data_IF_392415132210
#
_entry.id   IF_392415132210
#
_cell.length_a   1.000
_cell.length_b   1.000
_cell.length_c   1.000
_cell.angle_alpha   90.00
_cell.angle_beta   90.00
_cell.angle_gamma   90.00
#
_symmetry.space_group_name_H-M   'P 1'
#
loop_
_entity.id
_entity.type
_entity.pdbx_description
1 polymer ?
#
# COMPACT_ATOMS: atom_id res chain seq x y z
N UNK A 1 -55.25 14.87 14.18
CA UNK A 1 -54.06 14.22 15.20
C UNK A 1 -53.68 13.18 14.31
N UNK A 2 -52.62 13.73 13.45
CA UNK A 2 -51.62 12.39 13.10
C UNK A 2 -50.87 11.99 13.96
N UNK A 3 -51.34 10.51 13.84
CA UNK A 3 -50.87 9.62 15.38
C UNK A 3 -49.50 9.49 14.96
N UNK A 4 -48.24 9.61 15.38
CA UNK A 4 -47.24 9.66 14.84
C UNK A 4 -46.92 7.62 14.50
N UNK A 5 -46.90 7.14 13.49
CA UNK A 5 -46.63 5.96 13.27
C UNK A 5 -45.54 5.31 14.02
N UNK A 6 -45.27 4.61 15.14
CA UNK A 6 -44.33 3.80 15.39
C UNK A 6 -44.02 3.11 14.19
N UNK A 7 -42.53 2.78 13.98
CA UNK A 7 -42.01 1.83 12.88
C UNK A 7 -41.80 0.42 13.34
N UNK A 8 -42.92 -0.09 12.21
CA UNK A 8 -43.32 -1.46 12.38
C UNK A 8 -42.05 -2.41 12.30
N UNK A 9 -41.32 -3.03 13.19
CA UNK A 9 -40.36 -4.07 13.70
C UNK A 9 -40.24 -4.96 12.35
N UNK A 10 -38.76 -5.06 11.79
CA UNK A 10 -38.95 -6.59 11.18
C UNK A 10 -39.28 -7.94 11.40
N UNK A 11 -40.07 -8.30 10.45
CA UNK A 11 -40.81 -9.77 10.95
C UNK A 11 -42.16 -9.59 11.38
N UNK A 12 -42.31 -8.40 11.42
CA UNK A 12 -43.73 -7.94 11.65
C UNK A 12 -44.60 -8.23 10.86
N UNK A 13 -45.96 -9.46 11.11
CA UNK A 13 -46.50 -9.47 10.26
C UNK A 13 -47.70 -8.71 10.06
N UNK A 14 -48.39 -7.66 9.04
CA UNK A 14 -49.45 -7.30 9.26
C UNK A 14 -50.13 -7.89 8.33
N UNK A 15 -51.48 -8.04 9.13
CA UNK A 15 -52.52 -8.74 8.55
C UNK A 15 -54.16 -7.51 8.44
N UNK A 16 -54.03 -7.72 6.96
CA UNK A 16 -55.07 -7.01 6.52
C UNK A 16 -56.30 -7.50 6.09
N UNK A 17 -57.64 -7.28 6.71
CA UNK A 17 -58.86 -8.31 6.07
C UNK A 17 -59.91 -6.93 5.62
N UNK A 18 -60.40 -7.35 4.49
CA UNK A 18 -61.52 -6.20 3.81
C UNK A 18 -63.01 -7.19 4.57
N UNK A 19 -63.63 -6.05 4.56
CA UNK A 19 -65.34 -6.29 4.79
C UNK A 19 -66.21 -5.54 3.97
N UNK A 20 -67.39 -6.36 2.96
CA UNK A 20 -68.36 -5.46 2.09
C UNK A 20 -69.56 -6.06 2.77
N UNK A 21 -70.17 -4.55 3.13
CA UNK A 21 -71.40 -4.54 3.62
C UNK A 21 -72.05 -4.23 2.60
N UNK A 22 -73.78 -5.24 2.52
CA UNK A 22 -74.58 -4.79 1.42
C UNK A 22 -76.16 -5.27 2.38
N UNK A 23 -76.99 -4.52 1.76
CA UNK A 23 -78.10 -5.11 2.11
C UNK A 23 -78.92 -6.22 0.74
N UNK A 24 -79.62 -7.36 1.35
CA UNK A 24 -80.42 -8.19 0.95
C UNK A 24 -81.61 -8.94 1.46
N UNK A 25 -82.43 -8.18 1.07
CA UNK A 25 -84.30 -8.52 1.50
C UNK A 25 -84.46 -7.49 2.47
N UNK A 26 -84.35 -6.55 2.33
CA UNK A 26 -84.38 -5.74 3.85
C UNK A 26 -83.15 -5.60 4.66
N UNK A 27 -82.35 -7.04 5.01
CA UNK A 27 -81.44 -7.04 6.32
C UNK A 27 -80.30 -6.75 5.75
N UNK A 28 -78.97 -5.86 6.55
CA UNK A 28 -78.12 -5.74 6.56
C UNK A 28 -77.30 -6.85 6.56
N UNK A 29 -76.48 -6.84 5.65
CA UNK A 29 -74.89 -7.85 6.04
C UNK A 29 -73.64 -7.84 5.42
N UNK A 30 -72.90 -8.24 6.37
CA UNK A 30 -71.35 -8.22 5.87
C UNK A 30 -71.28 -9.19 5.46
N UNK A 31 -69.68 -9.43 4.54
CA UNK A 31 -68.94 -10.52 4.07
C UNK A 31 -67.81 -9.87 4.68
N UNK A 32 -66.69 -10.32 5.42
CA UNK A 32 -65.66 -10.35 5.51
C UNK A 32 -64.81 -10.84 4.48
N UNK A 33 -63.58 -10.47 3.82
CA UNK A 33 -62.60 -11.41 2.73
C UNK A 33 -61.75 -12.43 4.47
N UNK A 34 -61.09 -12.78 3.27
CA UNK A 34 -59.48 -13.80 3.90
C UNK A 34 -58.44 -12.79 3.88
N UNK A 35 -58.06 -13.05 5.58
CA UNK A 35 -56.90 -12.18 5.66
C UNK A 35 -55.78 -12.12 4.73
N UNK A 36 -55.40 -11.19 4.13
CA UNK A 36 -53.77 -10.61 3.79
C UNK A 36 -52.49 -9.92 4.24
N UNK A 37 -51.84 -11.46 4.60
CA UNK A 37 -50.69 -11.31 5.47
C UNK A 37 -49.66 -10.56 4.34
N UNK A 38 -49.02 -9.68 5.32
CA UNK A 38 -47.64 -8.91 4.25
C UNK A 38 -46.80 -8.94 5.63
N UNK A 39 -45.63 -9.25 5.44
CA UNK A 39 -44.50 -9.14 6.56
C UNK A 39 -43.68 -8.55 5.85
N UNK A 40 -43.29 -7.24 7.03
CA UNK A 40 -42.24 -6.62 6.79
C UNK A 40 -40.89 -7.09 7.13
N UNK A 41 -40.39 -7.21 5.86
CA UNK A 41 -39.14 -7.52 5.30
C UNK A 41 -38.51 -6.43 5.51
N UNK A 42 -36.96 -6.29 5.93
CA UNK A 42 -35.85 -5.47 5.54
C UNK A 42 -35.69 -5.58 4.27
N UNK A 43 -35.40 -4.76 3.22
CA UNK A 43 -34.87 -4.84 1.61
C UNK A 43 -33.44 -4.36 2.16
N UNK A 44 -32.79 -5.93 1.97
CA UNK A 44 -31.46 -6.18 2.02
C UNK A 44 -30.51 -5.68 1.04
N UNK A 45 -30.22 -4.31 1.80
CA UNK A 45 -29.22 -3.45 0.49
C UNK A 45 -27.73 -3.76 0.99
N UNK A 46 -26.66 -3.95 -0.30
CA UNK A 46 -25.69 -4.22 -0.30
C UNK A 46 -24.41 -3.44 1.03
N UNK A 47 -24.35 -3.75 1.72
CA UNK A 47 -22.84 -2.88 2.21
C UNK A 47 -21.73 -2.50 1.89
N UNK A 48 -21.20 -1.12 1.77
CA UNK A 48 -20.03 -1.27 1.34
C UNK A 48 -19.15 -0.15 2.64
N UNK A 49 -18.10 -0.28 3.00
CA UNK A 49 -17.02 0.16 3.38
C UNK A 49 -15.35 0.42 3.35
N UNK A 50 -15.30 2.16 3.61
CA UNK A 50 -14.02 2.61 2.98
C UNK A 50 -13.12 3.20 4.17
N UNK A 51 -11.92 3.32 3.64
CA UNK A 51 -11.44 4.20 4.50
C UNK A 51 -10.96 5.98 3.59
N UNK A 52 -11.17 6.53 4.98
CA UNK A 52 -10.89 8.19 4.39
C UNK A 52 -10.02 9.08 5.00
N UNK A 53 -9.20 9.47 4.31
CA UNK A 53 -8.04 10.67 5.26
C UNK A 53 -8.36 11.92 5.26
N UNK A 54 -7.94 12.59 6.21
CA UNK A 54 -8.22 14.05 6.31
C UNK A 54 -7.02 14.81 5.03
N UNK A 55 -7.71 16.37 4.54
CA UNK A 55 -6.56 16.84 3.79
C UNK A 55 -6.69 18.38 4.29
N UNK A 56 -5.43 18.58 4.77
CA UNK A 56 -4.90 19.65 5.25
C UNK A 56 -5.08 20.87 4.06
N UNK A 57 -5.75 21.75 4.37
CA UNK A 57 -6.22 22.90 3.68
C UNK A 57 -4.65 23.80 3.28
N UNK A 58 -3.67 23.22 2.50
CA UNK A 58 -2.50 24.20 2.04
C UNK A 58 -2.01 23.47 0.50
N UNK A 59 -2.12 24.62 0.04
CA UNK A 59 -1.58 24.63 -1.37
C UNK A 59 -1.53 23.46 -2.33
N UNK A 60 -2.65 23.03 -2.81
CA UNK A 60 -2.60 21.54 -3.85
C UNK A 60 -3.69 20.75 -4.34
N UNK A 61 -4.78 22.03 -3.80
CA UNK A 61 -6.21 21.00 -4.24
C UNK A 61 -6.39 21.76 -5.88
N UNK A 62 -5.24 21.97 -6.66
CA UNK A 62 -6.06 22.03 -7.76
C UNK A 62 -5.71 20.80 -8.83
N UNK A 63 -6.95 19.75 -8.48
CA UNK A 63 -7.40 18.58 -8.76
C UNK A 63 -8.30 18.01 -8.46
N UNK A 64 -9.19 18.58 -8.65
CA UNK A 64 -11.06 18.21 -8.55
C UNK A 64 -11.27 17.30 -9.76
N UNK A 65 -10.59 16.26 -9.73
CA UNK A 65 -11.05 15.33 -10.13
C UNK A 65 -12.49 15.08 -9.82
N UNK A 66 -13.29 15.45 -10.57
CA UNK A 66 -15.15 15.35 -10.22
C UNK A 66 -15.09 13.81 -10.04
N UNK A 67 -15.49 13.59 -8.82
CA UNK A 67 -16.09 12.29 -8.60
C UNK A 67 -15.10 11.79 -7.00
N UNK A 68 -14.35 12.15 -6.63
CA UNK A 68 -13.66 11.30 -5.54
C UNK A 68 -13.04 12.33 -4.04
N UNK A 69 -13.24 13.71 -3.87
CA UNK A 69 -12.82 14.80 -2.55
C UNK A 69 -14.15 14.46 -2.07
N UNK A 70 -14.62 13.72 -1.23
CA UNK A 70 -15.87 14.07 -0.15
C UNK A 70 -15.52 15.01 0.66
N UNK A 71 -16.50 16.09 1.01
CA UNK A 71 -16.53 16.92 1.79
C UNK A 71 -17.28 16.15 3.00
N UNK A 72 -16.74 15.47 3.79
CA UNK A 72 -17.46 14.56 5.32
C UNK A 72 -17.93 15.91 6.01
N UNK A 73 -19.12 15.78 6.49
CA UNK A 73 -19.84 15.83 7.40
C UNK A 73 -20.27 15.07 8.25
N UNK A 74 -19.59 15.36 9.75
CA UNK A 74 -20.00 14.35 10.78
C UNK A 74 -20.99 14.89 11.53
N UNK A 75 -22.34 14.27 11.39
CA UNK A 75 -23.49 14.78 11.91
C UNK A 75 -24.05 14.83 13.37
N UNK A 76 -23.12 13.63 13.82
CA UNK A 76 -22.86 13.35 15.00
C UNK A 76 -21.61 13.16 15.52
N UNK A 77 -21.67 12.41 17.07
CA UNK A 77 -20.44 12.03 17.61
C UNK A 77 -19.55 10.45 17.17
N UNK A 78 -19.11 10.31 16.46
CA UNK A 78 -18.14 9.00 16.82
C UNK A 78 -18.61 8.36 18.23
N UNK A 79 -18.74 7.42 18.76
CA UNK A 79 -18.72 6.52 19.92
C UNK A 79 -17.40 5.33 19.50
N UNK A 80 -17.13 5.19 21.13
CA UNK A 80 -16.54 4.43 20.99
C UNK A 80 -16.62 3.28 22.19
N UNK A 81 -16.94 1.67 22.23
CA UNK A 81 -17.13 0.73 23.34
C UNK A 81 -15.88 0.50 24.44
N UNK A 82 -15.70 1.04 25.47
CA UNK A 82 -15.12 0.95 26.30
C UNK A 82 -14.51 -0.47 27.05
N UNK A 83 -13.30 -1.11 27.48
CA UNK A 83 -12.68 -1.98 28.05
C UNK A 83 -14.00 -3.42 27.81
N UNK A 84 -14.70 -3.73 26.89
CA UNK A 84 -14.50 -4.41 25.77
C UNK A 84 -15.42 -4.71 24.75
N UNK A 85 -15.86 -5.59 23.90
CA UNK A 85 -16.44 -5.87 22.70
C UNK A 85 -18.13 -5.21 23.02
N UNK A 86 -18.75 -5.32 24.30
CA UNK A 86 -20.04 -4.77 24.71
C UNK A 86 -19.93 -3.76 25.65
N UNK A 87 -18.47 -3.09 25.44
CA UNK A 87 -18.83 -1.94 26.74
C UNK A 87 -19.60 -0.78 26.61
N UNK A 88 -19.55 0.06 27.39
CA UNK A 88 -20.33 1.45 27.49
C UNK A 88 -19.54 2.01 26.18
N UNK A 89 -20.97 2.94 24.82
CA UNK A 89 -20.16 3.83 24.11
C UNK A 89 -19.84 5.22 24.46
N UNK A 90 -18.58 5.25 24.36
CA UNK A 90 -18.33 6.87 25.00
C UNK A 90 -18.06 7.61 23.81
N UNK A 91 -18.66 8.95 23.60
CA UNK A 91 -18.42 10.17 22.52
C UNK A 91 -16.60 10.02 22.69
N UNK A 92 -16.27 9.93 21.26
CA UNK A 92 -14.96 10.42 21.12
C UNK A 92 -14.32 12.18 20.63
N UNK A 93 -13.05 12.26 21.31
CA UNK A 93 -12.32 13.62 21.24
C UNK A 93 -12.22 13.85 20.04
N UNK A 94 -12.29 15.26 19.83
CA UNK A 94 -11.85 15.78 18.10
C UNK A 94 -10.14 15.22 18.61
N UNK A 95 -9.95 14.42 16.70
CA UNK A 95 -8.78 13.56 16.37
C UNK A 95 -7.75 14.53 16.47
N UNK A 96 -6.66 14.46 16.83
CA UNK A 96 -4.94 15.56 16.43
C UNK A 96 -4.29 14.88 15.45
N UNK A 97 -4.35 15.59 13.89
CA UNK A 97 -3.51 15.52 12.95
C UNK A 97 -2.23 15.81 13.16
N UNK A 98 -1.35 15.23 12.74
CA UNK A 98 0.83 14.94 12.75
C UNK A 98 1.34 16.60 12.70
N UNK A 99 1.75 16.95 13.45
CA UNK A 99 2.05 18.49 13.33
C UNK A 99 1.31 19.08 14.78
N UNK A 100 0.09 18.38 15.26
CA UNK A 100 -0.50 19.04 16.27
C UNK A 100 -2.07 19.54 16.31
N UNK A 101 -2.09 19.75 14.95
CA UNK A 101 -3.41 20.24 14.41
C UNK A 101 -4.61 19.83 15.18
N UNK A 102 -5.80 20.18 16.17
CA UNK A 102 -7.20 19.47 16.59
C UNK A 102 -8.13 19.79 15.68
N UNK A 103 -8.49 18.65 14.85
CA UNK A 103 -9.55 18.69 14.03
C UNK A 103 -10.64 18.89 14.62
N UNK A 104 -11.73 19.78 14.02
CA UNK A 104 -12.82 20.26 14.64
C UNK A 104 -14.23 18.99 13.77
N UNK A 105 -14.39 18.06 14.44
CA UNK A 105 -15.64 16.91 13.66
C UNK A 105 -17.04 17.76 13.66
N UNK A 106 -17.10 18.74 14.37
CA UNK A 106 -18.20 19.80 14.60
C UNK A 106 -18.41 19.86 13.24
N UNK A 107 -17.39 20.46 12.38
CA UNK A 107 -17.70 20.43 11.02
C UNK A 107 -17.32 19.76 10.11
N UNK A 108 -17.71 20.92 8.43
CA UNK A 108 -17.14 19.65 7.32
C UNK A 108 -15.83 19.96 7.24
N UNK A 109 -15.10 18.66 7.08
CA UNK A 109 -13.94 18.45 6.95
C UNK A 109 -13.51 17.65 5.47
N UNK A 110 -12.60 18.43 4.68
CA UNK A 110 -12.08 17.93 3.59
C UNK A 110 -11.80 16.34 3.83
N UNK A 111 -12.47 15.26 2.76
CA UNK A 111 -11.74 14.16 3.17
C UNK A 111 -11.76 13.30 1.81
N UNK A 112 -10.79 12.15 1.54
CA UNK A 112 -10.22 11.79 0.46
C UNK A 112 -10.42 9.82 1.02
N UNK A 113 -10.72 9.54 -0.17
CA UNK A 113 -10.75 7.85 0.73
C UNK A 113 -9.07 7.68 -0.11
N UNK A 114 -8.82 6.54 0.88
CA UNK A 114 -7.68 6.26 1.01
C UNK A 114 -6.99 5.07 0.89
N UNK A 115 -6.23 4.46 1.03
CA UNK A 115 -5.79 3.08 1.41
C UNK A 115 -4.68 2.52 2.03
N UNK A 116 -3.95 3.56 2.56
CA UNK A 116 -2.71 4.37 2.99
C UNK A 116 -2.88 5.03 4.30
N UNK A 117 -2.57 5.07 5.61
CA UNK A 117 -2.15 5.97 6.62
C UNK A 117 -0.85 6.04 7.32
N UNK A 118 -0.87 7.24 7.71
CA UNK A 118 0.83 7.55 8.42
C UNK A 118 0.20 7.48 10.03
N UNK A 119 1.02 7.04 11.01
CA UNK A 119 0.75 6.71 11.92
C UNK A 119 0.49 8.07 13.26
N UNK A 120 -0.34 8.12 14.00
CA UNK A 120 -0.82 9.03 14.11
C UNK A 120 -2.11 9.93 13.41
N UNK A 121 -1.96 9.69 12.36
CA UNK A 121 -3.24 10.34 11.73
C UNK A 121 -4.52 9.68 12.18
N UNK A 122 -5.63 10.43 12.43
CA UNK A 122 -7.10 10.00 12.49
C UNK A 122 -7.42 9.04 11.47
N UNK A 123 -7.81 8.12 11.38
CA UNK A 123 -8.51 6.98 10.86
C UNK A 123 -9.39 7.22 10.51
N UNK A 124 -10.48 7.82 9.20
CA UNK A 124 -11.95 8.06 9.23
C UNK A 124 -12.47 7.26 8.17
N UNK A 125 -13.55 6.58 8.95
CA UNK A 125 -14.33 5.56 7.82
C UNK A 125 -15.75 5.87 8.15
N UNK A 126 -16.02 5.66 6.94
CA UNK A 126 -17.48 5.63 5.70
C UNK A 126 -18.35 4.32 5.56
N UNK A 127 -19.37 3.56 6.24
CA UNK A 127 -20.03 3.15 5.92
C UNK A 127 -21.67 3.09 4.87
N UNK A 128 -21.89 2.52 3.50
CA UNK A 128 -23.12 2.61 3.01
C UNK A 128 -23.64 1.82 3.42
N UNK A 129 -24.84 2.08 3.83
CA UNK A 129 -25.58 0.82 4.23
C UNK A 129 -27.32 1.32 4.26
N UNK A 130 -28.08 0.76 3.23
CA UNK A 130 -29.20 1.59 3.12
C UNK A 130 -30.41 1.97 4.37
N UNK A 131 -30.25 0.41 3.93
CA UNK A 131 -31.94 -0.63 4.85
C UNK A 131 -31.21 -0.21 6.77
N UNK A 132 -30.31 -0.13 7.32
CA UNK A 132 -29.66 0.80 8.22
C UNK A 132 -30.14 1.87 8.13
N UNK A 133 -30.32 3.12 7.88
CA UNK A 133 -31.65 3.82 7.97
C UNK A 133 -33.27 3.87 8.48
N UNK A 134 -33.21 3.91 9.81
CA UNK A 134 -34.27 3.02 10.13
C UNK A 134 -34.98 3.93 10.54
N UNK A 135 -35.10 5.33 11.00
CA UNK A 135 -35.62 6.64 11.27
C UNK A 135 -35.38 7.68 10.17
N UNK A 136 -36.19 8.14 9.32
CA UNK A 136 -35.90 9.21 8.61
C UNK A 136 -35.91 10.67 9.48
N UNK A 137 -36.38 10.59 10.30
CA UNK A 137 -36.14 12.23 11.15
C UNK A 137 -34.98 12.04 12.45
N UNK A 138 -34.47 10.93 12.57
CA UNK A 138 -33.11 10.72 13.93
C UNK A 138 -32.12 10.46 12.69
N UNK A 139 -30.95 10.91 13.33
CA UNK A 139 -29.78 10.31 12.73
C UNK A 139 -29.41 8.50 13.38
N UNK A 140 -29.25 7.75 12.82
CA UNK A 140 -29.06 6.28 12.80
C UNK A 140 -27.75 6.17 13.08
N UNK A 141 -27.64 5.03 13.54
CA UNK A 141 -26.23 4.51 14.12
C UNK A 141 -25.97 3.23 13.89
N UNK A 142 -24.17 3.04 13.66
CA UNK A 142 -23.92 1.39 12.98
C UNK A 142 -22.65 0.99 13.79
N UNK A 143 -22.34 -0.15 14.11
CA UNK A 143 -21.10 -0.59 15.01
C UNK A 143 -20.34 -1.23 14.03
N UNK A 144 -18.87 -1.09 14.08
CA UNK A 144 -17.87 -1.52 13.34
C UNK A 144 -16.43 -1.68 14.45
N UNK A 145 -16.04 -2.56 13.38
CA UNK A 145 -15.17 -3.09 14.33
C UNK A 145 -13.37 -2.71 13.73
N UNK A 146 -12.90 -1.93 14.26
CA UNK A 146 -11.57 -1.35 13.56
C UNK A 146 -10.56 -2.32 14.20
N UNK A 147 -9.46 -2.93 14.09
CA UNK A 147 -8.40 -3.69 13.83
C UNK A 147 -6.79 -3.47 13.64
N UNK A 148 -5.71 -3.90 14.20
CA UNK A 148 -4.00 -4.38 13.77
C UNK A 148 -4.36 -5.57 14.08
N UNK A 149 -3.69 -6.31 13.14
CA UNK A 149 -3.45 -8.02 13.61
C UNK A 149 -1.69 -7.74 14.32
N UNK A 150 -1.12 -7.24 13.84
CA UNK A 150 0.31 -7.12 14.74
C UNK A 150 0.48 -6.26 15.87
N UNK A 151 0.19 -4.99 16.51
CA UNK A 151 -0.47 -4.57 17.65
C UNK A 151 -0.96 -5.38 18.54
N UNK A 152 -2.14 -6.23 17.91
CA UNK A 152 -3.18 -7.06 18.10
C UNK A 152 -4.15 -5.90 19.07
N UNK A 153 -4.33 -4.43 18.57
CA UNK A 153 -5.22 -3.61 18.90
C UNK A 153 -6.50 -3.75 18.14
N UNK A 154 -7.88 -3.49 18.67
CA UNK A 154 -9.02 -3.90 18.26
C UNK A 154 -10.32 -3.20 19.46
N UNK A 155 -10.19 -2.13 18.62
CA UNK A 155 -11.63 -1.61 18.52
C UNK A 155 -13.18 -0.92 18.31
N UNK A 156 -14.12 -1.32 18.74
CA UNK A 156 -15.48 -0.84 18.42
C UNK A 156 -15.63 0.38 18.40
N UNK A 157 -16.12 0.76 17.09
CA UNK A 157 -16.56 2.24 16.62
C UNK A 157 -18.20 2.01 16.63
N UNK A 158 -18.82 2.76 17.12
CA UNK A 158 -20.53 3.16 16.72
C UNK A 158 -20.16 4.36 15.86
N UNK A 159 -20.78 4.59 14.66
CA UNK A 159 -20.63 5.22 13.88
C UNK A 159 -22.02 5.96 13.67
N UNK A 160 -21.96 7.03 13.29
CA UNK A 160 -23.48 7.74 12.95
C UNK A 160 -23.37 8.45 11.17
N UNK A 161 -24.99 8.30 11.42
CA UNK A 161 -25.22 9.03 9.99
C UNK A 161 -24.70 10.54 9.69
N UNK A 162 -24.45 10.56 7.77
CA UNK A 162 -23.99 11.81 8.32
C UNK A 162 -25.30 12.81 7.50
N UNK A 163 -26.08 12.49 7.63
CA UNK A 163 -27.37 13.72 7.50
C UNK A 163 -28.71 12.24 7.81
N UNK A 164 -29.65 13.30 7.94
CA UNK A 164 -31.16 12.13 8.29
C UNK A 164 -31.45 11.39 7.05
N UNK A 165 -31.79 10.16 7.10
CA UNK A 165 -32.26 9.30 6.17
C UNK A 165 -31.36 9.30 4.67
N UNK A 166 -30.16 9.03 5.58
CA UNK A 166 -28.95 8.79 4.36
C UNK A 166 -28.49 7.50 4.04
N UNK A 167 -28.36 6.97 5.20
CA UNK A 167 -27.98 5.68 4.86
C UNK A 167 -26.14 5.34 4.86
N UNK A 168 -25.62 6.56 4.98
CA UNK A 168 -24.05 6.56 4.50
C UNK A 168 -23.80 7.24 6.40
N UNK A 169 -22.55 6.39 6.92
CA UNK A 169 -22.20 6.55 8.21
C UNK A 169 -20.79 6.78 8.23
N UNK A 170 -20.63 7.70 9.12
CA UNK A 170 -19.59 8.64 9.10
C UNK A 170 -19.11 8.21 10.29
N UNK A 171 -17.48 7.78 10.72
CA UNK A 171 -16.84 8.16 11.78
C UNK A 171 -15.34 8.10 11.78
N UNK A 172 -14.59 8.20 13.13
CA UNK A 172 -13.20 8.37 13.11
C UNK A 172 -12.52 7.38 14.14
N UNK A 173 -11.50 7.31 14.33
CA UNK A 173 -10.41 7.10 15.82
C UNK A 173 -9.18 7.26 15.51
N UNK A 174 -8.67 8.17 16.92
CA UNK A 174 -7.52 8.32 16.43
C UNK A 174 -6.29 7.24 16.61
N UNK A 175 -5.38 7.11 15.50
CA UNK A 175 -4.50 6.25 15.77
C UNK A 175 -3.15 6.68 16.50
N UNK A 176 -2.55 5.66 17.29
CA UNK A 176 -1.68 5.80 17.88
C UNK A 176 -0.37 5.01 17.98
N UNK A 177 1.28 5.31 18.66
CA UNK A 177 1.76 4.18 18.22
C UNK A 177 1.71 3.46 19.65
N UNK A 178 2.24 2.18 19.47
CA UNK A 178 2.21 1.31 20.28
C UNK A 178 3.14 1.50 21.57
N UNK A 179 2.57 1.16 22.94
CA UNK A 179 1.80 -0.28 23.40
C UNK A 179 0.37 -0.08 22.79
N UNK A 180 -0.42 -1.19 22.75
CA UNK A 180 -1.54 -1.17 22.39
C UNK A 180 -2.34 -2.11 23.74
N UNK A 181 -3.70 -1.20 23.99
CA UNK A 181 -4.67 -1.71 25.06
C UNK A 181 -6.17 -2.03 23.78
N UNK A 182 -6.63 -2.94 24.02
CA UNK A 182 -8.06 -3.27 23.15
C UNK A 182 -9.10 -2.70 24.26
N UNK A 183 -9.70 -2.15 23.68
CA UNK A 183 -10.83 -1.03 23.96
C UNK A 183 -10.98 0.23 24.64
N UNK A 184 -9.93 0.52 24.37
CA UNK A 184 -9.41 1.62 25.00
C UNK A 184 -9.18 3.29 24.29
N UNK A 185 -10.23 3.47 23.32
CA UNK A 185 -10.64 4.00 22.26
C UNK A 185 -9.62 4.91 21.31
N UNK A 186 -8.29 4.34 21.58
CA UNK A 186 -7.18 4.54 20.91
C UNK A 186 -6.69 3.37 19.67
N UNK A 187 -6.51 3.68 18.89
CA UNK A 187 -6.09 2.59 17.65
C UNK A 187 -4.86 2.19 18.04
N UNK A 188 -4.26 1.55 18.35
CA UNK A 188 -2.68 0.88 18.35
C UNK A 188 -2.27 0.94 16.96
N UNK A 189 -1.45 1.21 16.18
CA UNK A 189 -1.11 0.73 14.80
C UNK A 189 0.71 0.91 14.62
N UNK A 190 1.45 0.08 14.20
CA UNK A 190 2.97 -0.19 13.89
C UNK A 190 3.08 -0.07 12.04
N UNK A 191 4.09 0.67 11.74
CA UNK A 191 4.08 0.47 10.12
C UNK A 191 4.47 -0.62 9.80
N UNK A 192 4.07 -0.86 8.42
CA UNK A 192 4.13 -1.64 7.78
C UNK A 192 3.05 -3.34 8.11
N UNK A 193 1.87 -2.65 8.45
CA UNK A 193 1.09 -3.41 9.20
C UNK A 193 -0.49 -2.96 8.35
N UNK A 194 -1.53 -3.93 8.35
CA UNK A 194 -2.80 -3.43 7.50
C UNK A 194 -3.70 -2.76 9.08
N UNK A 195 -4.62 -1.97 8.71
CA UNK A 195 -5.61 -1.65 9.17
C UNK A 195 -6.84 -2.13 8.97
N UNK A 196 -7.36 -2.79 10.00
CA UNK A 196 -8.58 -3.37 9.36
C UNK A 196 -10.00 -3.00 9.84
N UNK A 197 -11.20 -2.66 8.83
CA UNK A 197 -12.32 -2.59 9.20
C UNK A 197 -13.25 -3.65 8.81
N UNK A 198 -13.81 -4.23 10.02
CA UNK A 198 -15.08 -5.29 9.89
C UNK A 198 -16.11 -4.50 10.26
N UNK A 199 -17.39 -4.75 9.41
CA UNK A 199 -18.78 -4.76 9.58
C UNK A 199 -19.46 -5.66 9.32
N UNK A 200 -20.52 -6.31 10.13
CA UNK A 200 -21.65 -7.03 9.84
C UNK A 200 -23.36 -7.14 10.10
N UNK A 201 -24.01 -6.52 9.17
CA UNK A 201 -25.40 -5.99 9.36
C UNK A 201 -26.00 -7.04 10.62
N UNK A 202 -26.41 -6.31 11.13
CA UNK A 202 -27.44 -6.83 12.22
C UNK A 202 -28.57 -7.14 11.77
N UNK A 203 -29.04 -7.19 10.66
CA UNK A 203 -30.27 -8.02 10.49
C UNK A 203 -30.35 -8.62 9.04
N UNK A 204 -28.46 -8.83 8.84
CA UNK A 204 -28.36 -9.74 7.63
C UNK A 204 -26.90 -10.04 7.97
N UNK A 205 -27.18 -11.36 8.43
CA UNK A 205 -25.49 -11.58 8.94
C UNK A 205 -24.76 -12.17 8.19
N UNK A 206 -25.28 -12.47 6.59
CA UNK A 206 -24.65 -12.70 5.12
C UNK A 206 -24.18 -10.81 4.35
N UNK A 207 -24.88 -10.53 5.14
CA UNK A 207 -24.41 -9.04 4.48
C UNK A 207 -22.83 -8.67 5.28
N UNK A 208 -21.92 -8.40 4.83
CA UNK A 208 -20.86 -8.29 5.87
C UNK A 208 -19.58 -7.17 4.67
N UNK A 209 -19.15 -6.34 5.31
CA UNK A 209 -18.32 -5.36 4.25
C UNK A 209 -16.60 -5.82 5.25
N UNK A 210 -15.93 -5.64 4.64
CA UNK A 210 -14.42 -4.88 4.70
C UNK A 210 -13.63 -4.70 4.12
N UNK A 211 -12.61 -3.62 4.73
CA UNK A 211 -11.70 -2.51 4.12
C UNK A 211 -10.28 -2.93 4.93
N UNK A 212 -9.06 -2.62 3.91
CA UNK A 212 -7.83 -2.65 4.58
C UNK A 212 -7.33 -1.37 3.93
N UNK A 213 -6.04 -1.05 5.01
CA UNK A 213 -5.55 0.25 4.85
C UNK A 213 -4.29 0.05 4.96
N UNK A 214 -3.45 -0.06 4.48
CA UNK A 214 -1.34 -0.07 4.87
C UNK A 214 -0.90 0.97 5.79
N UNK A 215 -0.38 0.68 7.13
CA UNK A 215 0.25 1.62 7.65
C UNK A 215 1.87 2.10 7.36
N UNK A 216 2.11 3.65 6.71
CA UNK A 216 3.51 3.41 6.74
C UNK A 216 4.13 2.60 5.94
N UNK A 217 3.62 2.11 4.40
CA UNK A 217 4.23 1.62 3.99
C UNK A 217 6.01 1.26 3.35
N UNK A 218 7.00 1.01 3.40
CA UNK A 218 7.93 1.27 3.27
C UNK A 218 8.54 0.90 2.03
N UNK A 219 9.35 2.08 1.23
CA UNK A 219 9.92 2.08 -0.17
C UNK A 219 11.45 0.65 -0.30
N UNK A 220 11.17 -0.37 -1.46
CA UNK A 220 12.04 -0.84 -1.49
C UNK A 220 13.11 -0.46 -2.69
N UNK A 221 14.19 -0.81 -2.72
CA UNK A 221 15.16 -0.52 -3.26
C UNK A 221 15.78 -2.22 -4.32
N UNK A 222 15.22 -2.77 -5.33
CA UNK A 222 15.41 -3.94 -5.75
C UNK A 222 16.34 -4.52 -7.09
N UNK A 223 16.31 -5.51 -7.20
CA UNK A 223 17.38 -5.97 -8.53
C UNK A 223 16.29 -5.77 -9.58
N UNK A 224 16.37 -5.27 -10.35
CA UNK A 224 15.67 -5.27 -11.65
C UNK A 224 15.49 -6.43 -12.99
N UNK A 225 15.99 -7.52 -12.34
CA UNK A 225 16.17 -8.94 -12.97
C UNK A 225 15.58 -9.81 -12.35
N UNK A 226 15.80 -9.59 -10.72
CA UNK A 226 15.29 -10.97 -9.92
C UNK A 226 14.41 -10.44 -8.75
N UNK A 227 14.17 -9.16 -8.67
CA UNK A 227 13.19 -8.40 -7.40
C UNK A 227 14.02 -8.86 -6.62
N UNK A 228 14.68 -9.54 -6.42
CA UNK A 228 15.14 -9.14 -4.83
C UNK A 228 16.03 -7.94 -4.41
N UNK A 229 15.95 -7.85 -2.90
CA UNK A 229 16.16 -6.25 -2.03
C UNK A 229 17.37 -6.07 -2.16
N UNK A 230 18.05 -4.97 -2.53
CA UNK A 230 19.57 -4.49 -2.94
C UNK A 230 19.82 -3.74 -1.65
N UNK A 231 20.67 -4.23 -0.64
CA UNK A 231 21.55 -3.55 0.52
C UNK A 231 22.62 -2.34 0.04
N UNK A 232 22.77 -1.35 1.11
CA UNK A 232 23.72 -0.40 0.86
C UNK A 232 23.18 0.64 -0.15
N UNK A 233 22.18 0.31 -1.24
CA UNK A 233 22.02 1.61 -1.60
C UNK A 233 21.83 3.03 -0.89
N UNK A 234 22.00 4.36 -1.84
CA UNK A 234 21.96 5.23 -0.90
C UNK A 234 20.78 6.21 -1.81
N UNK A 235 19.48 6.92 -0.70
CA UNK A 235 18.50 6.95 -1.24
C UNK A 235 18.23 8.39 -0.85
N UNK A 236 18.24 9.51 -1.61
CA UNK A 236 18.30 10.73 -1.30
C UNK A 236 16.57 11.49 -2.03
N UNK A 237 16.10 12.14 -0.73
CA UNK A 237 14.78 12.93 -1.47
C UNK A 237 15.20 14.58 -1.16
N UNK A 238 15.18 14.56 -2.50
CA UNK A 238 15.71 16.19 -3.19
C UNK A 238 13.97 17.24 -3.81
N UNK A 239 14.00 18.09 -3.02
CA UNK A 239 13.36 19.56 -3.24
C UNK A 239 13.59 19.41 -5.06
N UNK A 240 12.63 19.34 -5.94
CA UNK A 240 13.10 19.49 -7.85
C UNK A 240 12.70 20.47 -7.46
N UNK A 241 13.15 21.69 -7.23
CA UNK A 241 12.40 23.26 -7.42
C UNK A 241 14.14 23.74 -7.23
N UNK A 242 14.90 23.42 -6.17
CA UNK A 242 15.61 23.56 -5.68
C UNK A 242 16.75 22.82 -5.45
N UNK A 243 17.06 21.55 -6.44
CA UNK A 243 17.88 20.72 -5.92
C UNK A 243 18.68 20.70 -4.95
N UNK A 244 18.02 20.56 -3.78
CA UNK A 244 18.86 20.39 -2.13
C UNK A 244 17.86 19.58 -2.10
N UNK A 245 18.63 18.71 -0.60
CA UNK A 245 17.79 17.76 0.14
C UNK A 245 16.48 18.53 0.81
N UNK A 246 15.42 17.52 0.41
CA UNK A 246 14.52 18.15 1.16
C UNK A 246 14.23 18.22 2.82
N UNK A 247 13.43 18.87 3.40
CA UNK A 247 12.92 19.04 4.61
C UNK A 247 12.07 17.20 5.16
N UNK A 248 12.64 16.67 5.81
CA UNK A 248 11.99 15.25 6.13
C UNK A 248 11.29 15.67 7.56
N UNK A 249 10.52 14.72 7.93
CA UNK A 249 9.77 14.91 9.59
C UNK A 249 9.96 13.46 9.94
N UNK A 250 10.27 13.34 11.25
CA UNK A 250 9.63 12.13 11.70
C UNK A 250 8.55 11.17 12.03
N UNK A 251 8.07 10.66 12.42
CA UNK A 251 5.92 10.22 12.67
C UNK A 251 5.47 11.20 13.62
N UNK A 252 6.18 11.51 14.37
CA UNK A 252 5.35 12.84 14.97
C UNK A 252 5.07 14.42 14.27
N UNK A 253 6.08 14.49 12.58
CA UNK A 253 5.84 15.40 11.70
C UNK A 253 6.29 16.84 12.83
N UNK A 254 7.27 16.79 13.47
CA UNK A 254 7.80 17.51 14.32
C UNK A 254 9.68 17.81 13.89
N UNK A 255 9.93 16.45 14.41
CA UNK A 255 11.38 15.93 14.77
C UNK A 255 12.01 16.12 13.22
N UNK A 256 12.94 16.54 13.11
CA UNK A 256 13.67 16.77 11.51
C UNK A 256 14.50 15.22 11.51
N UNK A 257 13.99 14.95 10.59
CA UNK A 257 14.29 13.27 9.96
C UNK A 257 15.63 13.45 9.00
N UNK A 258 16.54 12.75 8.46
CA UNK A 258 17.56 12.73 7.48
C UNK A 258 16.96 12.99 6.06
N UNK A 259 17.15 13.60 4.97
CA UNK A 259 16.62 13.72 3.59
C UNK A 259 17.48 11.97 2.62
N UNK A 260 18.25 11.84 3.14
CA UNK A 260 19.71 10.56 2.65
C UNK A 260 19.39 9.50 3.37
N UNK A 261 19.37 8.25 3.15
CA UNK A 261 18.94 7.05 3.71
C UNK A 261 19.89 5.97 3.27
N UNK A 262 20.21 5.03 4.21
CA UNK A 262 20.41 3.77 3.14
C UNK A 262 19.93 2.43 3.47
N UNK A 263 19.35 2.09 2.27
CA UNK A 263 18.50 0.91 2.09
C UNK A 263 18.98 -0.51 3.28
N UNK A 264 18.10 -1.01 3.69
CA UNK A 264 18.25 -1.86 4.69
C UNK A 264 19.14 -1.72 5.86
N UNK A 265 19.28 0.42 6.18
CA UNK A 265 19.93 -0.04 7.22
C UNK A 265 19.20 0.61 8.19
N UNK A 266 19.43 1.99 8.97
CA UNK A 266 18.77 2.45 9.86
C UNK A 266 19.06 3.98 10.03
N UNK A 267 17.98 5.10 10.42
CA UNK A 267 18.22 6.18 10.60
C UNK A 267 17.12 6.69 11.99
N UNK A 268 17.97 7.88 12.83
CA UNK A 268 17.43 8.82 13.67
C UNK A 268 16.81 9.97 13.61
N UNK A 269 15.88 10.50 13.75
CA UNK A 269 15.34 11.97 13.51
C UNK A 269 16.04 12.39 14.82
N UNK A 270 15.82 13.81 15.08
CA UNK A 270 16.20 15.14 16.02
C UNK A 270 15.77 14.45 17.43
N UNK A 271 14.31 14.06 17.21
CA UNK A 271 13.76 13.32 18.77
C UNK A 271 13.85 12.09 19.55
N UNK A 272 15.23 11.35 18.70
CA UNK A 272 16.09 10.15 19.19
C UNK A 272 15.36 8.96 18.92
N UNK A 273 14.33 9.38 17.61
CA UNK A 273 13.90 7.45 17.63
C UNK A 273 14.62 7.12 16.39
N UNK A 274 14.63 6.02 16.67
CA UNK A 274 15.30 4.84 15.38
C UNK A 274 14.10 4.05 14.75
N UNK A 275 14.67 4.45 13.57
CA UNK A 275 13.87 3.59 12.58
C UNK A 275 14.94 2.86 11.87
N UNK A 276 14.30 1.24 11.88
CA UNK A 276 15.03 0.18 11.13
C UNK A 276 14.51 -0.19 10.05
N UNK A 277 15.24 -0.62 8.83
CA UNK A 277 14.69 -0.81 7.81
C UNK A 277 15.20 -2.13 7.40
N UNK A 278 14.20 -3.37 7.18
CA UNK A 278 14.42 -4.59 6.44
C UNK A 278 14.97 -4.50 5.10
N UNK A 279 15.64 -5.61 4.57
CA UNK A 279 16.26 -5.43 3.20
C UNK A 279 15.96 -4.57 2.63
N UNK A 280 17.00 -3.78 1.65
CA UNK A 280 16.60 -2.72 0.53
C UNK A 280 15.04 -1.70 1.27
N UNK A 281 14.98 -2.46 1.95
CA UNK A 281 13.64 -1.08 2.93
C UNK A 281 14.66 0.33 3.11
N UNK A 282 13.70 1.41 2.91
CA UNK A 282 13.67 2.57 3.21
C UNK A 282 12.18 3.05 3.13
N UNK A 283 12.54 4.46 4.11
CA UNK A 283 11.22 5.39 4.48
C UNK A 283 11.50 6.90 4.81
N UNK A 284 10.81 8.28 4.16
CA UNK A 284 10.71 8.96 4.25
C UNK A 284 9.12 9.65 5.10
N UNK A 285 9.41 9.45 6.36
CA UNK A 285 8.18 9.40 7.32
C UNK A 285 7.02 10.13 6.82
N UNK A 286 7.74 11.44 6.57
CA UNK A 286 6.63 12.75 6.54
C UNK A 286 7.64 13.98 5.99
N UNK A 287 6.75 14.56 4.83
CA UNK A 287 6.74 15.60 3.75
C UNK A 287 6.12 16.40 3.45
N UNK A 288 6.30 17.71 3.09
CA UNK A 288 5.07 18.54 2.85
C UNK A 288 4.61 18.29 1.53
N UNK A 289 3.46 18.15 1.06
CA UNK A 289 2.99 18.50 0.26
C UNK A 289 4.15 19.30 -0.94
N UNK A 290 4.74 18.75 -2.09
CA UNK A 290 5.64 19.99 -2.74
C UNK A 290 6.15 19.48 -3.97
N UNK A 291 6.96 19.58 -4.93
CA UNK A 291 7.91 18.71 -5.79
C UNK A 291 9.11 18.03 -5.88
N UNK A 292 9.12 17.26 -5.83
CA UNK A 292 10.37 16.20 -5.14
C UNK A 292 10.86 15.25 -6.55
N UNK A 293 12.23 14.42 -6.11
CA UNK A 293 13.05 13.93 -6.52
C UNK A 293 13.41 12.61 -5.83
N UNK A 294 13.51 11.38 -6.23
CA UNK A 294 13.93 10.60 -5.24
C UNK A 294 15.51 10.12 -6.40
N UNK A 295 16.81 10.32 -5.51
CA UNK A 295 18.12 9.79 -5.96
C UNK A 295 18.68 9.00 -5.63
N UNK A 296 18.40 7.92 -6.33
CA UNK A 296 19.09 6.47 -5.74
C UNK A 296 20.34 5.94 -6.34
N UNK A 297 21.53 6.40 -5.51
CA UNK A 297 23.17 5.63 -5.91
C UNK A 297 22.98 4.31 -5.51
N UNK A 298 23.20 3.05 -5.81
CA UNK A 298 23.23 1.66 -5.31
C UNK A 298 24.91 1.78 -5.48
N UNK A 299 25.27 0.56 -4.93
CA UNK A 299 27.24 0.21 -4.90
C UNK A 299 27.34 -0.24 -6.81
N UNK A 300 28.60 -0.21 -6.86
CA UNK A 300 28.87 -0.15 -8.04
C UNK A 300 28.54 -1.79 -9.10
N UNK A 301 27.77 -2.19 -8.43
CA UNK A 301 27.37 -3.61 -8.83
C UNK A 301 26.13 -3.01 -9.59
N UNK A 302 25.44 -2.06 -9.51
CA UNK A 302 24.53 -1.62 -9.70
C UNK A 302 24.23 -0.31 -10.78
N UNK A 303 23.12 0.08 -11.44
CA UNK A 303 23.08 1.47 -12.07
C UNK A 303 21.67 1.58 -11.58
N UNK A 304 21.27 3.15 -11.66
CA UNK A 304 20.14 3.43 -11.56
C UNK A 304 19.90 4.38 -11.88
N UNK A 305 19.00 5.46 -12.87
CA UNK A 305 17.57 4.66 -12.78
C UNK A 305 17.91 3.26 -13.21
N UNK A 306 17.13 2.56 -13.25
CA UNK A 306 16.80 1.46 -14.15
C UNK A 306 15.84 2.05 -15.63
N UNK A 307 16.00 1.01 -16.59
CA UNK A 307 15.99 1.01 -18.11
C UNK A 307 14.58 -0.13 -18.00
N UNK A 308 14.37 -0.58 -17.11
CA UNK A 308 13.85 -1.86 -17.47
C UNK A 308 11.89 -1.42 -17.44
N UNK A 309 11.38 -2.24 -18.40
CA UNK A 309 9.63 -1.95 -18.37
C UNK A 309 9.29 -2.19 -17.50
N UNK A 310 8.20 -1.43 -17.04
CA UNK A 310 7.34 -1.87 -15.80
C UNK A 310 6.06 -2.90 -16.01
N UNK A 311 5.77 -3.21 -16.73
CA UNK A 311 5.19 -4.78 -17.33
C UNK A 311 5.98 -5.93 -16.49
N UNK A 312 7.63 -6.04 -17.15
CA UNK A 312 8.79 -7.07 -16.81
C UNK A 312 8.63 -6.94 -15.23
N UNK A 313 9.00 -5.39 -14.80
CA UNK A 313 9.59 -5.22 -13.41
C UNK A 313 7.84 -5.83 -12.18
N UNK A 314 6.84 -6.10 -12.88
CA UNK A 314 5.35 -6.43 -12.30
C UNK A 314 5.59 -8.10 -12.43
N UNK A 315 6.34 -8.30 -13.11
CA UNK A 315 6.61 -9.99 -13.83
C UNK A 315 7.44 -10.36 -12.52
N UNK A 316 8.23 -10.22 -11.91
CA UNK A 316 9.24 -10.57 -11.08
C UNK A 316 8.71 -11.43 -10.03
N UNK A 317 9.36 -12.15 -8.89
CA UNK A 317 9.35 -12.12 -8.00
C UNK A 317 9.32 -11.16 -7.02
N UNK A 318 8.35 -11.08 -6.02
CA UNK A 318 8.07 -9.90 -4.98
C UNK A 318 7.43 -8.86 -5.20
N UNK A 319 6.01 -9.07 -7.01
CA UNK A 319 5.87 -8.22 -6.93
C UNK A 319 4.23 -8.39 -6.66
N UNK A 320 3.36 -7.68 -6.40
CA UNK A 320 3.38 -6.21 -7.52
C UNK A 320 3.94 -5.16 -6.28
N UNK A 321 5.15 -4.35 -7.00
CA UNK A 321 5.79 -3.48 -6.58
C UNK A 321 4.97 -1.88 -6.58
N UNK A 322 5.41 -0.95 -6.07
CA UNK A 322 4.88 0.68 -6.12
C UNK A 322 6.01 0.89 -6.89
N UNK A 323 5.29 1.16 -8.03
CA UNK A 323 6.38 1.54 -9.22
C UNK A 323 5.54 2.81 -9.80
N UNK A 324 6.12 4.05 -9.47
CA UNK A 324 5.77 5.22 -9.93
C UNK A 324 6.62 5.44 -11.11
N UNK A 325 5.71 6.08 -12.30
CA UNK A 325 6.92 6.19 -13.66
C UNK A 325 7.57 7.22 -13.52
N UNK A 326 7.47 8.39 -12.58
CA UNK A 326 7.94 9.31 -12.65
C UNK A 326 9.42 9.10 -11.23
N UNK A 327 8.92 9.14 -9.97
CA UNK A 327 9.39 8.64 -8.83
C UNK A 327 10.68 7.00 -8.71
N UNK A 328 10.23 6.30 -9.40
CA UNK A 328 11.01 4.95 -8.90
C UNK A 328 12.05 5.35 -10.11
N UNK A 329 11.76 6.20 -11.32
CA UNK A 329 12.81 6.53 -12.56
C UNK A 329 13.54 7.50 -12.35
N UNK A 330 13.59 8.23 -11.13
CA UNK A 330 14.58 8.79 -11.23
C UNK A 330 14.29 10.50 -12.03
N UNK A 331 12.55 10.98 -12.10
CA UNK A 331 11.83 11.64 -12.48
C UNK A 331 11.53 12.71 -11.32
N UNK A 332 11.44 13.82 -11.59
CA UNK A 332 10.59 15.12 -10.95
C UNK A 332 9.27 14.62 -10.67
N UNK A 333 8.60 14.21 -9.41
CA UNK A 333 7.12 13.93 -9.26
C UNK A 333 6.70 15.08 -8.04
N UNK A 334 4.96 14.90 -8.17
CA UNK A 334 4.22 15.66 -7.23
C UNK A 334 4.45 14.93 -6.35
N UNK A 335 4.51 15.50 -4.56
CA UNK A 335 3.98 14.30 -3.80
C UNK A 335 2.65 15.66 -3.09
N UNK A 336 1.05 14.95 -2.79
CA UNK A 336 0.12 15.78 -3.28
C UNK A 336 -0.07 15.30 -1.43
N UNK A 337 -0.69 16.34 -0.73
CA UNK A 337 -1.57 16.18 0.52
C UNK A 337 -2.18 14.58 0.22
N UNK A 338 -1.98 13.54 1.54
CA UNK A 338 -2.61 12.62 1.94
C UNK A 338 -1.68 11.31 2.01
N UNK A 339 -2.05 9.87 1.67
CA UNK A 339 -0.68 8.99 2.13
C UNK A 339 0.32 8.89 2.03
N UNK A 340 0.94 8.34 2.77
CA UNK A 340 2.32 8.44 2.77
C UNK A 340 3.20 7.87 1.61
N UNK A 341 4.37 8.64 1.48
CA UNK A 341 5.36 8.28 0.40
C UNK A 341 5.35 6.37 0.41
N UNK A 342 4.97 5.81 -0.77
CA UNK A 342 5.86 4.66 -0.55
C UNK A 342 6.15 4.33 -2.10
N UNK A 343 6.96 4.37 -3.01
CA UNK A 343 7.87 4.07 -4.41
C UNK A 343 9.01 2.82 -4.07
N UNK A 344 9.03 2.05 -5.01
CA UNK A 344 10.05 1.30 -5.13
C UNK A 344 10.98 1.50 -6.44
N UNK A 345 12.04 1.54 -6.20
CA UNK A 345 13.32 1.94 -6.94
C UNK A 345 13.91 0.84 -7.10
N UNK A 346 13.74 0.33 -8.52
CA UNK A 346 14.45 -0.59 -9.31
C UNK A 346 15.66 -0.45 -9.86
N UNK A 347 16.64 -0.78 -9.45
CA UNK A 347 18.43 -0.89 -10.27
C UNK A 347 18.73 -2.03 -11.06
N UNK A 348 19.56 -1.42 -12.03
CA UNK A 348 19.81 -3.04 -12.78
C UNK A 348 21.31 -3.54 -12.33
N UNK A 349 21.23 -4.53 -12.43
CA UNK A 349 22.82 -5.19 -11.73
C UNK A 349 23.53 -4.72 -13.34
N UNK A 350 24.57 -4.37 -13.01
CA UNK A 350 25.90 -4.20 -14.31
C UNK A 350 26.55 -5.55 -14.39
N UNK A 351 26.15 -6.24 -15.56
CA UNK A 351 26.54 -7.22 -16.12
C UNK A 351 28.33 -7.45 -16.32
N UNK A 352 28.69 -8.21 -15.85
CA UNK A 352 30.24 -7.69 -15.21
C UNK A 352 31.15 -8.28 -16.82
N UNK A 353 31.77 -7.50 -17.23
CA UNK A 353 32.36 -7.08 -18.70
C UNK A 353 33.57 -8.72 -18.45
N UNK A 354 33.70 -9.28 -19.33
CA UNK A 354 35.22 -10.28 -19.67
C UNK A 354 35.94 -9.04 -20.27
N UNK A 355 37.26 -9.76 -19.64
CA UNK A 355 38.44 -8.72 -20.46
C UNK A 355 38.95 -10.26 -20.68
N UNK A 356 39.64 -10.26 -21.99
CA UNK A 356 40.20 -12.04 -22.47
C UNK A 356 41.67 -10.70 -23.13
N UNK A 357 42.81 -11.56 -22.59
CA UNK A 357 44.15 -11.23 -23.59
C UNK A 357 44.69 -12.13 -24.31
N UNK A 358 45.12 -12.23 -25.19
CA UNK A 358 45.90 -13.40 -26.19
C UNK A 358 47.05 -13.19 -26.25
N UNK A 359 47.97 -14.08 -25.44
CA UNK A 359 49.66 -13.56 -25.61
C UNK A 359 50.14 -14.74 -26.53
N UNK A 360 51.18 -14.81 -27.67
CA UNK A 360 52.12 -15.76 -28.22
C UNK A 360 53.26 -15.43 -27.39
N UNK A 361 53.97 -17.25 -27.12
CA UNK A 361 55.05 -17.60 -26.89
C UNK A 361 56.11 -17.35 -27.55
N UNK A 362 56.01 -16.54 -28.94
CA UNK A 362 56.74 -15.99 -29.77
C UNK A 362 56.53 -15.03 -30.91
N UNK A 363 57.36 -14.09 -30.68
CA UNK A 363 56.72 -13.04 -31.94
C UNK A 363 57.16 -12.93 -33.12
N UNK A 364 58.07 -13.63 -33.53
CA UNK A 364 58.95 -14.74 -34.89
C UNK A 364 58.75 -15.83 -34.79
N UNK A 365 58.60 -16.56 -35.54
CA UNK A 365 58.69 -17.83 -35.79
C UNK A 365 59.07 -18.59 -37.26
N UNK A 366 59.79 -19.75 -37.66
CA UNK A 366 59.18 -20.24 -38.59
C UNK A 366 58.61 -20.62 -39.17
N UNK A 367 58.44 -21.25 -40.95
CA UNK A 367 56.94 -21.88 -41.79
C UNK A 367 57.65 -23.84 -40.98
N UNK A 368 56.55 -24.27 -39.84
CA UNK A 368 56.16 -25.16 -39.37
C UNK A 368 57.28 -24.95 -38.19
N UNK A 369 57.38 -24.27 -37.14
CA UNK A 369 56.90 -24.16 -35.90
C UNK A 369 55.84 -24.61 -34.99
N UNK A 370 56.05 -24.91 -33.89
CA UNK A 370 55.22 -24.41 -33.06
C UNK A 370 55.03 -23.20 -32.03
N UNK A 371 53.65 -22.66 -32.48
CA UNK A 371 53.41 -21.90 -31.08
C UNK A 371 52.92 -21.80 -30.32
N UNK A 372 53.02 -21.39 -29.18
CA UNK A 372 51.89 -21.72 -27.74
C UNK A 372 51.37 -20.35 -28.05
N UNK A 373 49.79 -20.61 -27.67
CA UNK A 373 48.86 -19.24 -27.37
C UNK A 373 48.98 -19.12 -25.70
N UNK A 374 48.79 -18.14 -24.85
CA UNK A 374 48.19 -18.13 -23.63
C UNK A 374 46.85 -17.18 -24.03
N UNK A 375 45.42 -17.66 -23.27
CA UNK A 375 44.20 -16.95 -23.63
C UNK A 375 43.90 -16.92 -21.90
N UNK A 376 44.19 -15.35 -21.29
CA UNK A 376 43.48 -15.16 -20.37
C UNK A 376 42.22 -14.65 -19.97
N UNK A 377 41.49 -14.88 -19.52
CA UNK A 377 39.89 -14.68 -19.30
C UNK A 377 39.41 -14.12 -17.64
N UNK A 378 39.69 -12.82 -17.59
CA UNK A 378 39.10 -12.30 -16.40
C UNK A 378 37.87 -11.38 -16.50
N UNK A 379 36.90 -12.31 -15.19
CA UNK A 379 35.79 -11.50 -15.12
C UNK A 379 35.79 -10.41 -14.54
N UNK A 380 35.62 -9.25 -14.80
CA UNK A 380 35.78 -7.81 -14.10
C UNK A 380 34.92 -7.48 -13.07
N UNK A 381 33.63 -8.05 -13.05
CA UNK A 381 33.35 -7.91 -11.76
C UNK A 381 33.73 -8.59 -10.62
N UNK A 382 33.38 -7.92 -9.32
CA UNK A 382 33.68 -8.38 -8.06
C UNK A 382 32.20 -8.90 -7.26
N UNK A 383 31.62 -9.05 -7.97
CA UNK A 383 30.06 -9.50 -7.64
C UNK A 383 29.14 -10.38 -8.07
N UNK A 384 29.14 -10.22 -9.53
CA UNK A 384 28.57 -10.98 -10.93
C UNK A 384 29.55 -12.14 -11.35
N UNK A 385 29.11 -13.14 -11.18
CA UNK A 385 29.90 -14.77 -11.44
C UNK A 385 29.56 -14.88 -13.01
N UNK A 386 29.98 -14.32 -13.90
CA UNK A 386 29.94 -14.81 -15.68
C UNK A 386 29.81 -16.48 -15.61
N UNK A 387 28.72 -16.93 -16.02
CA UNK A 387 28.29 -18.64 -16.25
C UNK A 387 28.50 -18.47 -17.88
N UNK A 388 28.73 -19.99 -17.72
CA UNK A 388 28.89 -20.54 -19.35
C UNK A 388 29.79 -20.13 -20.44
N UNK A 389 30.64 -19.47 -19.99
CA UNK A 389 31.67 -18.83 -21.09
C UNK A 389 32.49 -19.60 -21.48
N UNK A 390 31.95 -18.75 -23.09
CA UNK A 390 32.85 -19.69 -24.51
C UNK A 390 33.73 -19.03 -24.97
N UNK A 391 34.93 -19.84 -25.10
CA UNK A 391 36.01 -18.70 -26.08
C UNK A 391 35.98 -19.78 -27.38
N UNK A 392 35.88 -19.00 -28.38
CA UNK A 392 36.09 -19.20 -30.07
C UNK A 392 37.27 -18.49 -30.19
N UNK A 393 38.24 -19.19 -31.06
CA UNK A 393 39.36 -18.79 -31.60
C UNK A 393 39.43 -19.42 -33.02
N UNK A 394 39.32 -18.51 -34.03
CA UNK A 394 39.62 -18.58 -35.41
C UNK A 394 40.97 -18.49 -35.66
N UNK A 395 41.49 -19.62 -35.59
CA UNK A 395 42.81 -19.97 -36.66
C UNK A 395 43.11 -19.36 -37.90
N UNK A 396 44.32 -18.13 -37.83
CA UNK A 396 43.94 -17.34 -39.77
C UNK A 396 44.69 -18.50 -40.66
N UNK A 397 44.33 -18.24 -41.75
CA UNK A 397 44.83 -19.13 -42.56
C UNK A 397 46.96 -19.24 -43.01
N UNK A 398 47.40 -20.36 -42.83
CA UNK A 398 48.66 -21.02 -42.04
C UNK A 398 48.89 -21.75 -41.03
N UNK A 399 47.65 -21.41 -40.30
CA UNK A 399 47.92 -22.15 -38.98
C UNK A 399 47.19 -23.51 -39.14
N UNK A 400 47.80 -24.36 -38.37
CA UNK A 400 47.50 -25.26 -38.35
C UNK A 400 47.00 -26.00 -36.73
N UNK A 401 45.91 -26.17 -35.86
CA UNK A 401 45.74 -26.60 -34.57
C UNK A 401 46.77 -27.48 -34.28
N UNK A 402 47.62 -27.93 -33.02
CA UNK A 402 47.77 -29.26 -32.70
C UNK A 402 47.02 -29.65 -31.94
N UNK A 403 46.59 -30.98 -32.40
CA UNK A 403 45.57 -31.84 -31.51
C UNK A 403 46.15 -32.22 -30.23
N UNK A 404 45.36 -31.90 -28.70
CA UNK A 404 45.72 -32.52 -27.36
C UNK A 404 46.61 -31.32 -26.70
N UNK A 405 46.76 -30.08 -27.73
CA UNK A 405 47.59 -28.79 -27.05
C UNK A 405 46.67 -28.09 -26.50
N UNK A 406 45.42 -28.07 -26.04
CA UNK A 406 44.88 -27.13 -25.21
C UNK A 406 44.87 -27.09 -23.99
N UNK A 407 44.94 -26.95 -22.88
CA UNK A 407 44.61 -26.70 -21.65
C UNK A 407 44.15 -25.54 -20.56
N UNK A 408 43.33 -26.19 -19.65
CA UNK A 408 42.46 -25.01 -18.67
C UNK A 408 42.91 -24.96 -17.09
N UNK A 409 44.26 -24.45 -16.84
CA UNK A 409 44.72 -24.34 -15.94
C UNK A 409 45.80 -25.29 -15.18
N UNK A 410 46.16 -25.91 -16.60
CA UNK A 410 47.27 -26.88 -16.38
C UNK A 410 46.78 -28.00 -16.44
N UNK A 411 45.23 -28.59 -16.38
CA UNK A 411 44.41 -29.26 -16.67
C UNK A 411 44.39 -29.55 -18.62
N UNK A 412 43.80 -31.09 -18.66
CA UNK A 412 43.98 -31.53 -20.16
C UNK A 412 42.46 -30.66 -20.68
N UNK A 413 42.94 -29.78 -21.48
CA UNK A 413 41.11 -28.85 -22.10
C UNK A 413 40.90 -29.36 -22.69
N UNK A 414 39.57 -29.33 -23.70
CA UNK A 414 38.73 -29.86 -24.38
C UNK A 414 38.77 -29.54 -25.81
N UNK A 415 38.65 -30.53 -26.97
CA UNK A 415 39.21 -30.81 -28.20
C UNK A 415 38.26 -29.69 -28.86
N UNK A 416 38.68 -28.52 -29.54
CA UNK A 416 38.22 -27.62 -30.90
C UNK A 416 37.68 -28.09 -31.65
N UNK A 417 37.47 -29.72 -31.82
CA UNK A 417 36.32 -29.94 -32.67
C UNK A 417 35.10 -30.93 -32.56
N UNK A 418 34.87 -30.89 -31.03
CA UNK A 418 33.60 -31.01 -30.26
C UNK A 418 32.35 -29.80 -30.13
N UNK A 419 31.24 -30.23 -30.69
CA UNK A 419 30.40 -28.86 -30.70
C UNK A 419 29.41 -29.01 -29.57
N UNK A 420 30.63 -28.95 -28.23
CA UNK A 420 29.80 -29.12 -27.20
C UNK A 420 30.95 -29.15 -25.89
N UNK A 421 31.51 -28.28 -25.45
CA UNK A 421 32.31 -28.34 -24.45
C UNK A 421 31.90 -26.75 -23.91
N UNK A 422 31.14 -27.06 -23.07
CA UNK A 422 30.77 -25.48 -22.17
C UNK A 422 31.92 -25.62 -20.84
N UNK A 423 32.56 -24.36 -20.77
CA UNK A 423 33.26 -24.19 -19.39
C UNK A 423 32.32 -23.89 -18.30
N UNK A 424 31.81 -24.60 -17.24
CA UNK A 424 31.38 -24.59 -15.87
C UNK A 424 31.98 -23.52 -15.31
#
# INVERSE_FOLDING_TARGET
MQNASAVTPPGTVISNTANAAFTFDGADRDSPSNAADVTVAVGSTPSEVRFLQYLPSGQGATGTRSGQGATGALSGPTACATGSVTGEFAPLKNPTYPGGEILDITGSLPLIATRRFHQGEPVFIELTDLDQSLDATALDTVQITVSDAKTRDREVLQLSETDMDTGVFLGFIQSVPPPSEPFDCELAISSDTNVNVDYVDPFDEADTSVARALVDPLGIVFDSTTGAPVEDASVAIVDALTGQPATVFGDDGVSRFPATLTSGGSATDSGGTVYQFPAGGYRFPFLAPGSYRIEATPSDAYAAPSSVPVPELQALPGAPFALNLDASFGDDFALNAGPPLNVDIPVDPLIGTLALTKIATREQVAIGDFVQYRLEVSNTSATVTAAAVVLDDHLPSGFRYQEGSAAIEGGCGPNPWSPLAAIA
#
